data_IF_045232972518
#
_entry.id   IF_045232972518
#
_cell.length_a   1.000
_cell.length_b   1.000
_cell.length_c   1.000
_cell.angle_alpha   90.00
_cell.angle_beta   90.00
_cell.angle_gamma   90.00
#
_symmetry.space_group_name_H-M   'P 1'
#
loop_
_entity.id
_entity.type
_entity.pdbx_description
1 polymer ?
#
# COMPACT_ATOMS: atom_id res chain seq x y z
N UNK A 1 9.12 -23.79 9.55
CA UNK A 1 8.57 -24.15 7.84
C UNK A 1 7.10 -23.64 7.69
N UNK A 2 6.98 -22.70 6.80
CA UNK A 2 8.07 -22.09 5.44
C UNK A 2 7.01 -20.83 5.35
N UNK A 3 7.81 -19.89 5.50
CA UNK A 3 7.86 -18.99 4.53
C UNK A 3 8.38 -19.34 3.23
N UNK A 4 7.29 -18.25 2.44
CA UNK A 4 7.41 -18.62 0.84
C UNK A 4 5.69 -19.26 0.36
N UNK A 5 4.83 -18.43 0.99
CA UNK A 5 3.63 -18.14 -0.36
C UNK A 5 2.77 -16.60 -0.48
N UNK A 6 3.91 -16.02 -1.01
CA UNK A 6 2.92 -14.69 -1.03
C UNK A 6 3.77 -14.01 -2.22
N UNK A 7 4.50 -14.54 -3.20
CA UNK A 7 4.69 -13.84 -3.97
C UNK A 7 4.54 -14.81 -5.53
N UNK A 8 3.45 -15.24 -5.77
CA UNK A 8 2.58 -15.74 -6.82
C UNK A 8 0.89 -15.06 -7.55
N UNK A 9 0.41 -14.12 -6.52
CA UNK A 9 -0.77 -13.35 -6.23
C UNK A 9 -0.61 -12.18 -6.68
N UNK A 10 0.88 -11.76 -7.08
CA UNK A 10 0.88 -10.19 -7.14
C UNK A 10 1.32 -9.96 -9.06
N UNK A 11 1.35 -11.40 -9.57
CA UNK A 11 1.89 -11.13 -11.15
C UNK A 11 0.52 -10.61 -11.82
N UNK A 12 -0.89 -11.92 -11.32
CA UNK A 12 -1.98 -11.35 -12.19
C UNK A 12 -2.58 -9.95 -12.20
N UNK A 13 -2.50 -9.09 -11.03
CA UNK A 13 -2.87 -8.21 -10.57
C UNK A 13 -2.81 -7.43 -11.38
N UNK A 14 -0.69 -6.66 -11.35
CA UNK A 14 0.34 -6.34 -11.94
C UNK A 14 -0.41 -5.79 -13.56
N UNK A 15 -0.82 -7.09 -14.38
CA UNK A 15 -1.25 -6.97 -15.82
C UNK A 15 -2.23 -5.82 -15.83
N UNK A 16 -3.47 -6.00 -14.99
CA UNK A 16 -4.65 -5.28 -15.11
C UNK A 16 -4.18 -4.36 -14.42
N UNK A 17 -2.71 -3.40 -13.61
CA UNK A 17 -2.70 -2.22 -13.11
C UNK A 17 -1.88 -1.47 -13.95
N UNK A 18 -0.89 -2.17 -15.05
CA UNK A 18 -0.95 -1.66 -16.06
C UNK A 18 -1.31 -1.35 -16.92
N UNK A 19 -2.42 -1.69 -17.52
CA UNK A 19 -3.32 -1.49 -18.43
C UNK A 19 -4.40 -0.50 -17.72
N UNK A 20 -5.06 -0.46 -17.02
CA UNK A 20 -5.30 0.80 -16.10
C UNK A 20 -4.21 2.27 -15.49
N UNK A 21 -3.34 2.05 -15.78
CA UNK A 21 -2.18 3.18 -16.24
C UNK A 21 -2.08 3.71 -17.17
N UNK A 22 -2.01 2.59 -18.49
CA UNK A 22 -1.53 3.12 -19.51
C UNK A 22 -3.15 3.92 -20.65
N UNK A 23 -4.32 3.32 -19.77
CA UNK A 23 -5.87 3.93 -19.99
C UNK A 23 -5.43 4.97 -19.78
N UNK A 24 -5.09 5.23 -18.34
CA UNK A 24 -5.09 6.55 -17.89
C UNK A 24 -4.37 8.09 -18.78
N UNK A 25 -2.81 7.29 -18.65
CA UNK A 25 -1.92 8.15 -19.88
C UNK A 25 -2.86 8.29 -21.39
N UNK A 26 -3.21 7.61 -21.93
CA UNK A 26 -4.07 7.75 -23.10
C UNK A 26 -4.78 8.63 -23.13
N UNK A 27 -5.63 8.79 -22.16
CA UNK A 27 -7.41 9.52 -21.77
C UNK A 27 -6.62 10.91 -21.56
N UNK A 28 -5.74 11.34 -20.74
CA UNK A 28 -4.92 12.57 -20.40
C UNK A 28 -4.48 13.47 -21.73
N UNK A 29 -3.59 12.15 -22.38
CA UNK A 29 -3.13 12.68 -23.68
C UNK A 29 -4.37 13.43 -24.81
N UNK A 30 -5.70 12.52 -24.95
CA UNK A 30 -6.67 13.05 -25.73
C UNK A 30 -7.42 14.19 -25.48
N UNK A 31 -7.37 14.78 -24.00
CA UNK A 31 -7.62 16.30 -23.64
C UNK A 31 -6.94 17.51 -23.89
N UNK A 32 -5.77 17.09 -24.21
CA UNK A 32 -4.76 18.40 -24.89
C UNK A 32 -5.60 18.79 -25.77
N UNK A 33 -6.50 18.63 -26.66
CA UNK A 33 -7.25 19.70 -28.09
C UNK A 33 -8.86 20.45 -27.19
N UNK A 34 -8.63 21.71 -27.53
CA UNK A 34 -9.34 22.45 -27.82
C UNK A 34 -11.10 22.25 -27.01
N UNK A 35 -11.29 23.88 -25.98
CA UNK A 35 -12.32 24.33 -25.52
C UNK A 35 -13.40 23.16 -25.47
N UNK A 36 -13.74 22.46 -24.01
CA UNK A 36 -14.37 21.55 -23.75
C UNK A 36 -16.00 22.30 -23.03
N UNK A 37 -16.78 23.08 -23.54
CA UNK A 37 -18.27 23.05 -23.17
C UNK A 37 -18.39 22.06 -21.81
N UNK A 38 -18.68 22.52 -20.69
CA UNK A 38 -19.29 21.65 -19.46
C UNK A 38 -19.88 20.48 -19.82
N UNK A 39 -19.25 19.64 -20.41
CA UNK A 39 -20.48 18.29 -20.73
C UNK A 39 -19.71 17.66 -19.74
N UNK A 40 -20.87 16.85 -18.39
CA UNK A 40 -20.78 15.89 -17.58
C UNK A 40 -20.05 14.72 -18.40
N UNK A 41 -18.81 14.25 -18.37
CA UNK A 41 -18.31 12.52 -18.25
C UNK A 41 -19.41 12.10 -18.55
N UNK A 42 -19.10 10.82 -19.27
CA UNK A 42 -20.08 9.51 -19.71
C UNK A 42 -19.82 8.82 -18.56
N UNK A 43 -20.86 8.08 -18.02
CA UNK A 43 -20.82 7.17 -16.25
C UNK A 43 -19.82 6.07 -16.72
N UNK A 44 -19.89 5.50 -17.82
CA UNK A 44 -18.47 4.47 -18.04
C UNK A 44 -17.03 5.52 -17.93
N UNK A 45 -16.50 6.63 -18.35
CA UNK A 45 -15.91 7.00 -18.21
C UNK A 45 -15.50 7.61 -16.52
N UNK A 46 -16.62 7.85 -15.51
CA UNK A 46 -16.69 8.10 -14.30
C UNK A 46 -15.97 6.74 -13.59
N UNK A 47 -16.83 5.52 -13.77
CA UNK A 47 -16.25 4.26 -13.41
C UNK A 47 -15.25 3.88 -13.81
N UNK A 48 -14.53 4.27 -14.78
CA UNK A 48 -13.15 3.89 -15.00
C UNK A 48 -12.32 4.48 -14.72
N UNK A 49 -12.45 5.77 -13.89
CA UNK A 49 -12.09 7.08 -13.36
C UNK A 49 -11.82 6.42 -11.69
N UNK A 50 -12.81 6.35 -11.25
CA UNK A 50 -13.23 5.24 -9.89
C UNK A 50 -12.30 4.50 -9.70
N UNK A 51 -12.21 3.46 -11.05
CA UNK A 51 -11.15 2.06 -10.30
C UNK A 51 -10.13 2.15 -10.45
N UNK A 52 -9.09 3.32 -11.64
CA UNK A 52 -8.18 3.90 -11.41
C UNK A 52 -7.80 4.64 -10.13
N UNK A 53 -8.30 5.41 -9.75
CA UNK A 53 -8.20 5.91 -8.18
C UNK A 53 -8.27 4.71 -6.83
N UNK A 54 -9.15 3.31 -7.18
CA UNK A 54 -8.75 2.84 -6.17
C UNK A 54 -7.83 1.78 -6.56
N UNK A 55 -7.02 1.44 -7.60
CA UNK A 55 -5.98 0.60 -7.79
C UNK A 55 -4.73 1.69 -7.24
N UNK A 56 -4.47 3.10 -7.42
CA UNK A 56 -3.77 3.60 -7.06
C UNK A 56 -3.74 3.60 -4.97
N UNK A 57 -4.90 3.87 -4.41
CA UNK A 57 -5.05 4.01 -3.34
C UNK A 57 -4.59 2.56 -2.74
N UNK A 58 -5.11 1.21 -3.37
CA UNK A 58 -4.50 -0.13 -3.13
C UNK A 58 -2.99 0.01 -2.71
N UNK A 59 -2.49 0.42 -4.21
CA UNK A 59 -0.98 0.55 -4.24
C UNK A 59 -0.65 1.02 -3.13
N UNK A 60 -0.57 2.10 -2.66
CA UNK A 60 -0.18 3.01 -1.36
C UNK A 60 -0.87 2.21 0.20
N UNK A 61 -1.54 1.92 -0.21
CA UNK A 61 -1.79 1.28 1.40
C UNK A 61 -0.88 -0.49 1.54
N UNK A 62 -0.91 -0.74 0.50
CA UNK A 62 0.35 -1.89 0.37
C UNK A 62 1.78 -1.72 0.96
N UNK A 63 2.24 -0.38 0.38
CA UNK A 63 3.15 -0.07 0.91
C UNK A 63 3.65 0.43 2.03
N UNK A 64 2.53 0.83 2.65
CA UNK A 64 2.33 0.88 3.81
C UNK A 64 2.24 -0.14 4.76
N UNK A 65 1.44 -1.37 4.28
CA UNK A 65 1.67 -2.53 4.91
C UNK A 65 2.83 -3.03 4.59
N UNK A 66 3.54 -2.67 3.94
CA UNK A 66 4.79 -3.58 3.71
C UNK A 66 5.57 -2.96 4.57
N UNK A 67 5.76 -1.93 4.94
CA UNK A 67 6.47 -0.99 6.38
C UNK A 67 6.37 -1.78 7.16
N UNK A 68 5.00 -1.71 8.02
CA UNK A 68 4.52 -2.76 9.04
C UNK A 68 5.12 -3.47 9.19
N UNK A 69 5.44 -4.74 7.97
CA UNK A 69 5.44 -5.83 8.19
C UNK A 69 7.25 -5.77 8.20
N UNK A 70 7.71 -4.72 7.62
CA UNK A 70 9.13 -4.39 8.35
C UNK A 70 9.49 -4.29 9.80
N UNK A 71 8.93 -3.38 9.97
CA UNK A 71 8.69 -3.00 11.57
C UNK A 71 8.67 -4.12 12.66
N UNK A 72 7.37 -5.01 11.82
CA UNK A 72 7.22 -6.37 13.17
C UNK A 72 8.66 -7.17 12.60
N UNK A 73 9.39 -7.28 12.33
CA UNK A 73 10.62 -8.42 11.84
C UNK A 73 11.34 -7.70 13.21
N UNK A 74 11.91 -6.60 13.30
CA UNK A 74 12.94 -5.84 14.23
C UNK A 74 12.09 -5.90 15.86
N UNK A 75 10.59 -5.98 15.99
CA UNK A 75 10.38 -6.22 17.37
C UNK A 75 10.46 -7.57 18.20
N UNK A 76 10.76 -7.64 19.21
CA UNK A 76 10.75 -8.65 20.03
C UNK A 76 9.65 -9.56 19.83
N UNK A 77 10.01 -10.63 19.71
CA UNK A 77 9.08 -11.32 19.31
C UNK A 77 7.83 -12.00 20.31
N UNK A 78 6.63 -11.90 20.55
CA UNK A 78 5.40 -12.09 21.68
C UNK A 78 5.99 -13.94 21.10
N UNK A 79 6.94 -14.73 22.02
CA UNK A 79 6.64 -16.47 21.12
C UNK A 79 5.55 -17.46 21.14
N UNK A 80 4.57 -16.81 20.00
CA UNK A 80 3.25 -17.37 19.56
C UNK A 80 3.36 -17.38 18.57
N UNK A 81 4.05 -17.08 18.21
CA UNK A 81 3.67 -16.86 15.79
C UNK A 81 2.89 -16.24 15.86
N UNK A 82 1.94 -15.58 16.49
CA UNK A 82 0.94 -14.61 16.28
C UNK A 82 1.49 -12.80 15.21
N UNK A 83 0.53 -12.77 14.34
CA UNK A 83 1.12 -10.89 13.81
C UNK A 83 0.08 -10.34 14.55
N UNK A 84 0.83 -9.02 14.75
CA UNK A 84 0.42 -8.10 15.69
C UNK A 84 -0.25 -7.01 14.70
N UNK A 85 -1.33 -6.71 15.27
CA UNK A 85 -2.48 -6.07 14.81
C UNK A 85 -1.44 -4.16 14.58
N UNK A 86 -1.80 -3.19 13.56
CA UNK A 86 -1.28 -2.24 13.60
C UNK A 86 -1.36 -1.55 14.79
N UNK A 87 -2.44 -1.14 15.94
CA UNK A 87 -1.81 -0.39 16.80
C UNK A 87 -0.91 -1.57 17.87
N UNK A 88 -1.12 -3.08 18.15
CA UNK A 88 -0.10 -3.62 19.12
C UNK A 88 1.29 -3.30 18.44
N UNK A 89 1.77 -3.32 16.81
CA UNK A 89 2.66 -3.21 16.54
C UNK A 89 3.42 -1.62 16.70
N UNK A 90 2.48 -0.64 16.72
CA UNK A 90 3.30 0.59 16.97
C UNK A 90 3.65 1.11 18.47
N UNK A 91 2.78 0.52 19.94
CA UNK A 91 2.95 0.30 20.91
C UNK A 91 4.00 -0.43 21.47
N UNK A 92 4.01 -1.61 20.61
CA UNK A 92 5.53 -2.08 21.26
C UNK A 92 6.64 -1.53 20.89
N UNK A 93 6.85 -0.87 19.46
CA UNK A 93 7.79 -0.16 18.74
C UNK A 93 8.36 1.31 20.07
N UNK A 94 7.11 1.78 20.19
CA UNK A 94 7.69 2.84 21.34
C UNK A 94 8.70 2.31 22.72
N UNK A 95 7.81 1.19 23.24
CA UNK A 95 8.02 0.39 24.32
C UNK A 95 9.77 -0.11 24.05
N UNK A 96 9.71 -0.84 23.01
CA UNK A 96 11.02 -1.26 22.93
C UNK A 96 12.15 -0.04 22.29
N UNK A 97 12.08 1.04 21.88
CA UNK A 97 12.65 2.23 22.06
C UNK A 97 13.08 2.43 23.35
N UNK A 98 12.56 2.62 23.79
CA UNK A 98 12.20 3.55 25.46
C UNK A 98 13.18 1.99 26.22
N UNK A 99 12.78 1.02 26.07
CA UNK A 99 13.75 0.09 26.79
C UNK A 99 15.49 0.24 26.50
N UNK A 100 15.42 0.46 25.02
CA UNK A 100 16.78 0.14 24.68
C UNK A 100 17.49 1.48 25.16
N UNK A 101 16.85 2.96 25.15
CA UNK A 101 17.43 4.21 25.38
C UNK A 101 17.78 3.84 26.95
N UNK A 102 17.06 3.59 27.41
CA UNK A 102 17.06 2.98 29.43
C UNK A 102 18.20 2.10 29.30
N UNK A 103 18.64 0.89 28.95
CA UNK A 103 19.57 0.40 29.00
C UNK A 103 21.05 1.07 28.62
N UNK A 104 21.37 1.74 27.65
CA UNK A 104 22.37 2.63 27.08
C UNK A 104 22.64 3.62 28.23
N UNK A 105 21.65 4.32 28.66
CA UNK A 105 21.64 5.18 29.99
C UNK A 105 22.00 4.72 30.92
N UNK A 106 21.60 3.07 31.75
CA UNK A 106 22.12 2.06 32.79
C UNK A 106 23.52 1.83 32.94
N UNK A 107 24.74 2.32 32.10
CA UNK A 107 25.71 1.96 31.80
C UNK A 107 27.06 3.18 32.05
#
# INVERSE_FOLDING_TARGET
>A
MNGYFSSFEGAKEDETEKEVENFDSKMRRKCKGGARRYKTPSPQLLRMRRQAANARERRRMNNLNDAFDKLRTVLPSVGTGRRLSKFETLQMAQQYIDCLAELLNKS
#
